data_IF_934715909403
#
_entry.id   IF_934715909403
#
_cell.length_a   1.000
_cell.length_b   1.000
_cell.length_c   1.000
_cell.angle_alpha   90.00
_cell.angle_beta   90.00
_cell.angle_gamma   90.00
#
_symmetry.space_group_name_H-M   'P 1'
#
loop_
_entity.id
_entity.type
_entity.pdbx_description
1 polymer ?
#
# COMPACT_ATOMS: atom_id res chain seq x y z
N UNK A 1 20.90 43.50 70.90
CA UNK A 1 22.21 43.29 70.21
C UNK A 1 22.43 42.08 69.79
N UNK A 2 22.33 41.76 68.38
CA UNK A 2 23.11 40.23 67.62
C UNK A 2 21.83 39.64 67.68
N UNK A 3 21.07 39.22 66.57
CA UNK A 3 21.19 39.39 64.85
C UNK A 3 21.49 37.68 64.30
N UNK A 4 21.31 37.27 64.07
CA UNK A 4 21.13 37.06 62.53
C UNK A 4 21.78 35.91 62.00
N UNK A 5 21.58 34.85 61.87
CA UNK A 5 22.11 33.55 61.38
C UNK A 5 20.66 32.16 61.39
N UNK A 6 20.48 32.23 59.95
CA UNK A 6 19.39 30.92 60.34
C UNK A 6 18.57 31.13 58.95
N UNK A 7 18.83 32.04 58.05
CA UNK A 7 18.00 31.89 56.42
C UNK A 7 19.06 31.39 55.00
N UNK A 8 19.93 30.91 55.37
CA UNK A 8 21.19 30.66 54.67
C UNK A 8 21.28 29.33 53.75
N UNK A 9 20.66 28.44 54.18
CA UNK A 9 20.66 26.76 54.07
C UNK A 9 19.39 26.32 53.35
N UNK A 10 18.44 26.77 53.46
CA UNK A 10 16.89 25.88 52.80
C UNK A 10 16.47 26.42 51.40
N UNK A 11 17.17 27.69 51.16
CA UNK A 11 16.98 27.77 49.10
C UNK A 11 17.95 26.98 48.55
N UNK A 12 18.59 26.45 48.95
CA UNK A 12 19.99 26.11 47.86
C UNK A 12 19.73 24.46 47.43
N UNK A 13 18.20 24.03 47.83
CA UNK A 13 17.76 22.53 47.52
C UNK A 13 16.51 22.26 46.76
N UNK A 14 15.93 23.53 46.97
CA UNK A 14 14.72 23.73 45.20
C UNK A 14 15.16 23.92 43.95
N UNK A 15 15.61 24.46 43.76
CA UNK A 15 16.37 24.91 42.39
C UNK A 15 16.89 23.71 41.99
N UNK A 16 17.55 22.99 42.02
CA UNK A 16 18.08 21.39 41.43
C UNK A 16 16.91 20.74 40.99
N UNK A 17 15.82 20.32 41.80
CA UNK A 17 14.53 19.55 41.39
C UNK A 17 14.08 20.07 40.18
N UNK A 18 13.62 21.59 40.44
CA UNK A 18 12.84 22.38 39.32
C UNK A 18 13.36 21.74 37.96
N UNK A 19 14.97 21.83 37.72
CA UNK A 19 15.51 21.83 35.89
C UNK A 19 15.70 20.39 35.74
N UNK A 20 15.43 19.49 36.68
CA UNK A 20 15.13 18.07 36.22
C UNK A 20 14.21 17.52 35.59
N UNK A 21 12.86 18.12 36.31
CA UNK A 21 11.48 17.57 35.99
C UNK A 21 10.70 18.74 34.57
N UNK A 22 11.67 19.40 34.03
CA UNK A 22 11.58 20.21 32.60
C UNK A 22 12.42 19.91 31.18
N UNK A 23 13.17 18.80 31.73
CA UNK A 23 14.10 18.06 30.55
C UNK A 23 13.27 16.75 30.43
N UNK A 24 12.81 16.44 30.75
CA UNK A 24 11.80 14.64 31.17
C UNK A 24 10.55 14.99 30.08
N UNK A 25 9.85 16.02 30.07
CA UNK A 25 8.65 16.46 28.83
C UNK A 25 8.76 16.83 27.79
N UNK A 26 10.25 17.02 27.15
CA UNK A 26 10.38 16.97 25.96
C UNK A 26 10.35 16.15 25.36
N UNK A 27 10.20 14.97 24.86
CA UNK A 27 10.12 13.50 24.19
C UNK A 27 9.06 12.97 23.88
N UNK A 28 8.18 13.95 23.29
CA UNK A 28 6.96 13.18 22.59
C UNK A 28 7.12 13.73 21.09
N UNK A 29 8.42 12.13 20.65
CA UNK A 29 8.18 12.16 19.15
C UNK A 29 7.08 12.21 18.45
N UNK A 30 6.72 12.92 17.66
CA UNK A 30 5.99 13.54 17.08
C UNK A 30 5.52 11.93 15.55
N UNK A 31 4.45 11.48 15.72
CA UNK A 31 4.13 10.50 14.79
C UNK A 31 3.36 11.30 13.95
N UNK A 32 4.10 10.92 12.75
CA UNK A 32 4.00 12.14 11.37
C UNK A 32 3.22 11.19 10.80
N UNK A 33 1.92 11.41 10.56
CA UNK A 33 1.02 10.54 9.55
C UNK A 33 1.16 10.75 8.12
N UNK A 34 1.45 10.02 7.36
CA UNK A 34 0.95 9.98 6.17
C UNK A 34 -0.09 10.14 5.51
N UNK A 35 -0.61 11.13 4.72
CA UNK A 35 -1.08 11.19 3.83
C UNK A 35 -1.35 11.02 2.27
N UNK A 36 -1.71 9.79 1.84
CA UNK A 36 -0.98 9.88 0.23
C UNK A 36 -1.72 10.57 -0.45
N UNK A 37 -1.38 11.48 -1.37
CA UNK A 37 -1.54 12.48 -2.44
C UNK A 37 -2.14 11.61 -3.86
N UNK A 38 -3.01 12.11 -4.36
CA UNK A 38 -3.62 11.57 -5.43
C UNK A 38 -3.43 12.63 -6.41
N UNK A 39 -2.21 11.99 -7.73
CA UNK A 39 -2.38 12.15 -9.13
C UNK A 39 -3.13 12.22 -9.79
N UNK A 40 -4.02 10.97 -9.94
CA UNK A 40 -4.87 10.45 -10.53
C UNK A 40 -6.52 10.51 -9.94
N UNK A 41 -7.29 10.29 -9.92
CA UNK A 41 -8.96 10.26 -9.58
C UNK A 41 -9.90 9.04 -10.32
N UNK A 42 -10.49 8.84 -9.50
CA UNK A 42 -11.84 7.35 -9.66
C UNK A 42 -12.41 7.99 -11.02
N UNK A 43 -12.28 8.82 -11.19
CA UNK A 43 -13.40 8.95 -12.97
C UNK A 43 -12.22 9.14 -13.88
N UNK A 44 -11.57 9.75 -14.00
CA UNK A 44 -10.52 9.14 -14.63
C UNK A 44 -10.00 7.79 -15.27
N UNK A 45 -9.83 7.18 -13.68
CA UNK A 45 -9.23 5.53 -13.90
C UNK A 45 -10.59 4.82 -14.33
N UNK A 46 -11.92 5.23 -14.05
CA UNK A 46 -13.08 4.50 -14.99
C UNK A 46 -13.33 5.02 -16.42
N UNK A 47 -12.29 6.30 -16.65
CA UNK A 47 -12.45 6.47 -18.53
C UNK A 47 -10.97 6.03 -18.99
N UNK A 48 -10.07 4.74 -18.01
CA UNK A 48 -9.18 4.59 -18.39
C UNK A 48 -9.64 3.55 -19.49
N UNK A 49 -8.80 3.31 -20.67
CA UNK A 49 -8.98 1.96 -21.54
C UNK A 49 -7.73 1.41 -22.12
N UNK A 50 -6.79 1.64 -21.60
CA UNK A 50 -5.62 0.51 -21.85
C UNK A 50 -5.99 -1.19 -21.54
N UNK A 51 -6.55 -1.07 -20.45
CA UNK A 51 -6.42 -2.03 -19.25
C UNK A 51 -7.91 -2.65 -18.57
N UNK A 52 -8.26 -3.45 -17.98
CA UNK A 52 -9.31 -3.53 -17.15
C UNK A 52 -8.83 -2.79 -15.66
N UNK A 53 -9.23 -1.96 -15.15
CA UNK A 53 -9.12 -1.42 -13.83
C UNK A 53 -9.54 -2.23 -12.75
N UNK A 54 -9.80 -2.57 -11.75
CA UNK A 54 -10.51 -2.93 -10.76
C UNK A 54 -10.04 -2.40 -9.41
N UNK A 55 -10.72 -2.51 -8.77
CA UNK A 55 -10.82 -1.52 -7.31
C UNK A 55 -11.79 -2.27 -5.89
N UNK A 56 -11.55 -1.91 -4.69
CA UNK A 56 -12.43 -2.65 -3.46
C UNK A 56 -13.56 -1.93 -3.77
N UNK A 57 -14.18 -0.75 -3.71
CA UNK A 57 -14.57 0.90 -3.67
C UNK A 57 -14.24 2.08 -2.92
N UNK A 58 -15.47 2.94 -2.48
CA UNK A 58 -14.96 3.86 -1.64
C UNK A 58 -14.15 3.38 -0.13
N UNK A 59 -13.97 2.12 -0.20
CA UNK A 59 -13.75 1.60 1.35
C UNK A 59 -13.27 0.38 1.21
N UNK A 60 -12.51 -0.35 1.81
CA UNK A 60 -11.74 -1.78 1.76
C UNK A 60 -10.92 -2.40 3.31
N UNK A 61 -11.76 -3.37 3.71
CA UNK A 61 -11.25 -3.81 5.00
C UNK A 61 -11.69 -2.53 6.27
N UNK A 62 -12.65 -1.76 6.22
CA UNK A 62 -12.75 -1.08 7.24
C UNK A 62 -12.08 0.58 6.73
N UNK A 63 -10.95 0.41 5.44
CA UNK A 63 -9.98 1.78 5.33
C UNK A 63 -10.40 2.70 4.10
N UNK A 64 -10.83 3.89 4.00
CA UNK A 64 -11.29 4.79 3.51
C UNK A 64 -10.39 4.82 2.47
N UNK A 65 -10.60 5.51 0.88
CA UNK A 65 -10.12 5.24 -0.06
C UNK A 65 -9.93 6.88 0.21
N UNK A 66 -8.01 6.70 0.28
CA UNK A 66 -7.69 8.10 0.39
C UNK A 66 -6.55 8.70 -0.79
N UNK A 67 -6.13 7.72 -1.75
CA UNK A 67 -5.47 8.06 -2.91
C UNK A 67 -5.69 7.42 -4.20
N UNK A 68 -5.78 7.98 -5.29
CA UNK A 68 -5.57 7.40 -6.61
C UNK A 68 -4.71 8.37 -7.51
N UNK A 69 -3.68 6.90 -8.53
CA UNK A 69 -2.48 7.29 -8.64
C UNK A 69 -2.62 6.41 -10.10
N UNK A 70 -1.62 7.36 -11.05
CA UNK A 70 -1.02 6.41 -12.09
C UNK A 70 -0.30 6.96 -12.24
N UNK A 71 1.03 5.83 -12.19
CA UNK A 71 2.50 5.94 -12.40
C UNK A 71 3.13 4.97 -13.32
N UNK A 72 4.30 5.25 -14.16
CA UNK A 72 4.78 4.21 -14.25
C UNK A 72 5.54 3.07 -13.79
N UNK A 73 5.50 2.01 -14.06
CA UNK A 73 6.02 0.97 -13.70
C UNK A 73 7.65 0.65 -12.90
N UNK A 74 8.06 1.67 -12.47
CA UNK A 74 9.70 1.72 -12.00
C UNK A 74 10.81 2.32 -13.14
N UNK A 75 11.95 2.07 -13.17
CA UNK A 75 13.13 2.00 -14.03
C UNK A 75 13.35 0.94 -14.82
N UNK A 76 12.70 0.26 -14.62
CA UNK A 76 13.53 -0.71 -15.63
C UNK A 76 11.73 -1.42 -16.72
N UNK A 77 10.90 -0.36 -16.76
CA UNK A 77 9.52 -0.45 -16.79
C UNK A 77 8.56 0.50 -17.27
N UNK A 78 9.29 1.53 -17.54
CA UNK A 78 8.72 3.43 -17.89
C UNK A 78 7.80 3.48 -18.55
N UNK A 79 7.94 2.75 -19.96
CA UNK A 79 6.59 2.77 -21.20
C UNK A 79 5.53 2.21 -20.50
N UNK A 80 5.57 1.78 -19.02
CA UNK A 80 4.43 1.24 -18.70
C UNK A 80 3.64 1.55 -17.27
N UNK A 81 2.31 1.49 -17.28
CA UNK A 81 1.82 2.06 -16.21
C UNK A 81 0.75 1.27 -15.81
N UNK A 82 0.84 1.73 -13.62
CA UNK A 82 -0.20 1.39 -13.22
C UNK A 82 -1.28 2.12 -13.18
N UNK A 83 -2.79 1.63 -12.92
CA UNK A 83 -3.35 2.24 -11.97
C UNK A 83 -3.53 1.95 -10.63
N UNK A 84 -3.20 2.79 -9.66
CA UNK A 84 -3.33 2.22 -8.07
C UNK A 84 -4.05 3.02 -7.43
N UNK A 85 -4.43 2.25 -6.23
CA UNK A 85 -5.80 2.88 -5.71
C UNK A 85 -5.38 2.25 -3.98
N UNK A 86 -5.16 3.45 -3.14
CA UNK A 86 -4.37 3.44 -1.75
C UNK A 86 -5.45 3.61 -0.80
N UNK A 87 -5.75 2.73 0.18
CA UNK A 87 -6.53 2.90 1.43
C UNK A 87 -6.01 3.05 2.64
N UNK A 88 -6.61 3.94 3.38
CA UNK A 88 -6.15 4.50 4.96
C UNK A 88 -4.99 5.53 4.66
N UNK A 89 -4.50 5.51 5.94
CA UNK A 89 -2.76 6.34 5.94
C UNK A 89 -1.92 5.32 6.55
N UNK A 90 -0.69 5.70 6.69
CA UNK A 90 -0.04 5.14 7.58
C UNK A 90 1.04 6.34 8.40
N UNK A 91 1.60 5.89 9.51
CA UNK A 91 1.83 6.90 10.91
C UNK A 91 3.58 6.24 10.43
N UNK A 92 4.38 7.69 10.19
CA UNK A 92 6.21 6.97 9.93
C UNK A 92 6.46 8.20 11.94
N UNK A 93 6.55 6.84 12.96
CA UNK A 93 7.50 6.71 13.98
C UNK A 93 8.79 7.66 14.25
N UNK A 94 8.86 8.54 15.04
CA UNK A 94 10.55 9.36 15.66
C UNK A 94 11.33 8.50 14.77
N UNK A 95 12.27 8.35 14.29
CA UNK A 95 13.54 7.88 14.20
C UNK A 95 13.44 7.03 12.54
N UNK A 96 12.55 6.94 12.37
CA UNK A 96 12.60 6.02 10.83
C UNK A 96 12.66 6.94 9.93
N UNK A 97 13.37 6.06 8.61
CA UNK A 97 14.02 6.89 7.64
C UNK A 97 12.52 7.33 6.97
N UNK A 98 12.75 8.68 6.13
CA UNK A 98 11.42 9.31 5.50
C UNK A 98 10.87 8.42 4.28
N UNK A 99 11.57 7.14 4.12
CA UNK A 99 11.18 6.24 3.10
C UNK A 99 9.92 5.91 2.78
N UNK A 100 9.28 6.20 3.69
CA UNK A 100 7.95 5.97 3.17
C UNK A 100 7.01 4.97 4.77
N UNK A 101 6.06 4.63 4.65
CA UNK A 101 5.42 3.77 5.59
C UNK A 101 4.30 2.91 4.79
N UNK A 102 4.36 1.49 4.83
CA UNK A 102 3.50 0.74 4.26
C UNK A 102 2.08 0.91 4.84
N UNK A 103 0.94 1.12 3.62
CA UNK A 103 -0.68 1.75 3.76
C UNK A 103 -1.32 0.15 4.29
N UNK A 104 -2.36 0.14 4.40
CA UNK A 104 -3.08 -0.84 4.88
C UNK A 104 -3.70 -1.73 3.95
N UNK A 105 -3.96 -0.90 2.93
CA UNK A 105 -4.13 -1.86 2.03
C UNK A 105 -3.88 -0.65 0.23
N UNK A 106 -3.15 -1.33 -0.58
CA UNK A 106 -3.04 -1.01 -2.25
C UNK A 106 -3.79 -1.81 -3.08
N UNK A 107 -4.09 -1.56 -4.20
CA UNK A 107 -4.19 -1.74 -5.04
C UNK A 107 -3.81 -1.36 -6.34
N UNK A 108 -2.85 -2.11 -6.96
CA UNK A 108 -2.23 -1.53 -7.78
C UNK A 108 -2.91 -2.85 -9.33
N UNK A 109 -3.38 -1.86 -10.41
CA UNK A 109 -3.60 -2.37 -11.84
C UNK A 109 -2.62 -2.30 -12.92
N UNK A 110 -1.64 -3.19 -13.17
CA UNK A 110 -0.50 -3.36 -13.89
C UNK A 110 -0.90 -4.08 -15.37
N UNK A 111 -0.73 -3.52 -15.97
CA UNK A 111 -0.86 -4.54 -17.58
C UNK A 111 -0.23 -5.71 -17.53
N UNK A 112 -0.97 -7.28 -18.11
CA UNK A 112 -0.30 -8.07 -17.65
C UNK A 112 0.97 -8.76 -18.54
N UNK A 113 0.75 -7.77 -19.92
CA UNK A 113 2.03 -7.94 -20.60
C UNK A 113 3.53 -7.85 -19.65
N UNK A 114 3.48 -6.63 -19.00
CA UNK A 114 4.27 -6.76 -18.08
C UNK A 114 4.42 -6.38 -16.41
N UNK A 115 3.49 -7.78 -15.81
CA UNK A 115 3.67 -8.07 -14.72
C UNK A 115 2.70 -9.29 -14.99
N UNK A 116 3.28 -10.37 -15.04
CA UNK A 116 2.71 -12.11 -14.97
C UNK A 116 3.53 -12.93 -14.32
N UNK A 117 2.73 -14.23 -14.12
CA UNK A 117 3.36 -15.70 -13.37
C UNK A 117 4.34 -16.20 -13.88
N UNK A 118 5.00 -16.17 -15.41
CA UNK A 118 5.77 -16.33 -15.78
C UNK A 118 7.61 -15.68 -15.49
N UNK A 119 7.67 -14.82 -15.16
CA UNK A 119 8.11 -13.77 -14.02
C UNK A 119 9.16 -14.41 -13.09
N UNK A 120 8.27 -15.12 -12.36
CA UNK A 120 8.43 -15.64 -11.52
C UNK A 120 9.53 -17.03 -10.94
N UNK A 121 10.21 -17.41 -12.17
CA UNK A 121 10.55 -19.21 -12.54
C UNK A 121 12.18 -18.92 -12.48
N UNK A 122 13.14 -18.16 -11.69
CA UNK A 122 14.41 -17.46 -11.77
C UNK A 122 14.60 -18.26 -10.34
N UNK A 123 16.01 -18.46 -10.14
CA UNK A 123 16.42 -18.53 -8.91
C UNK A 123 16.28 -17.42 -8.15
N UNK A 124 16.60 -16.08 -8.29
CA UNK A 124 16.32 -15.45 -7.24
C UNK A 124 14.98 -14.98 -7.38
N UNK A 125 14.17 -15.27 -7.99
CA UNK A 125 12.60 -15.21 -7.57
C UNK A 125 11.77 -15.43 -6.43
N UNK A 126 10.82 -14.43 -6.15
CA UNK A 126 10.45 -14.85 -4.68
C UNK A 126 9.36 -16.02 -5.43
N UNK A 127 9.06 -16.99 -4.68
CA UNK A 127 8.10 -18.14 -4.70
C UNK A 127 7.03 -17.94 -4.50
N UNK A 128 6.14 -18.07 -5.94
CA UNK A 128 4.75 -18.11 -5.75
C UNK A 128 3.98 -19.40 -5.11
N UNK A 129 3.14 -18.69 -4.15
CA UNK A 129 2.00 -19.66 -3.09
C UNK A 129 0.78 -19.18 -4.07
N UNK A 130 0.80 -20.60 -4.97
CA UNK A 130 -0.35 -20.72 -6.45
C UNK A 130 -1.61 -20.76 -5.49
N UNK A 131 -2.70 -20.25 -6.11
CA UNK A 131 -3.99 -20.07 -5.30
C UNK A 131 -5.04 -19.87 -6.79
N UNK A 132 -6.10 -19.52 -6.19
CA UNK A 132 -6.95 -18.87 -7.07
C UNK A 132 -8.16 -17.99 -6.15
N UNK A 133 -8.30 -17.04 -7.47
CA UNK A 133 -9.60 -16.06 -7.15
C UNK A 133 -10.81 -15.90 -8.07
N UNK A 134 -12.10 -15.83 -7.07
CA UNK A 134 -12.97 -15.72 -8.04
C UNK A 134 -12.91 -16.35 -9.63
N UNK A 135 -12.56 -17.61 -9.35
CA UNK A 135 -12.14 -18.67 -10.65
C UNK A 135 -10.70 -18.48 -11.69
N UNK A 136 -9.92 -17.54 -11.17
CA UNK A 136 -8.87 -17.26 -11.77
C UNK A 136 -7.35 -17.31 -11.66
N UNK A 137 -6.97 -17.90 -12.22
CA UNK A 137 -5.24 -17.74 -11.45
C UNK A 137 -5.01 -16.86 -10.27
N UNK A 138 -4.00 -17.01 -9.77
CA UNK A 138 -3.62 -16.29 -8.66
C UNK A 138 -2.08 -16.76 -7.64
N UNK A 139 -1.21 -15.96 -7.03
CA UNK A 139 -0.33 -16.12 -6.33
C UNK A 139 -0.35 -15.31 -5.12
N UNK A 140 -0.13 -15.61 -4.42
CA UNK A 140 0.64 -15.29 -2.93
C UNK A 140 2.11 -15.23 -3.21
N UNK A 141 2.82 -13.69 -2.49
CA UNK A 141 4.12 -13.57 -2.33
C UNK A 141 4.72 -12.82 -1.20
N UNK A 142 5.83 -13.22 -0.34
CA UNK A 142 5.69 -12.05 0.45
C UNK A 142 5.40 -12.65 1.89
N UNK A 143 5.35 -13.76 1.85
CA UNK A 143 4.54 -14.61 2.86
C UNK A 143 2.88 -14.15 3.04
N UNK A 144 2.11 -13.63 2.18
CA UNK A 144 1.35 -13.64 1.92
C UNK A 144 0.63 -11.71 1.79
N UNK A 145 1.54 -11.29 1.82
CA UNK A 145 1.18 -9.46 1.95
C UNK A 145 1.53 -9.24 0.80
N UNK A 146 1.36 -9.71 -0.38
CA UNK A 146 1.14 -9.45 -1.87
C UNK A 146 0.13 -10.43 -1.80
N UNK A 147 -0.74 -10.67 -3.13
CA UNK A 147 -1.44 -11.04 -3.79
C UNK A 147 -1.36 -10.59 -5.16
N UNK A 148 -1.57 -11.77 -6.16
CA UNK A 148 -1.58 -11.21 -7.63
C UNK A 148 -2.44 -12.03 -8.14
N UNK A 149 -2.92 -11.53 -8.58
CA UNK A 149 -4.81 -12.16 -9.60
C UNK A 149 -4.35 -11.58 -10.91
N UNK A 150 -4.34 -12.77 -11.96
CA UNK A 150 -4.37 -12.59 -13.61
C UNK A 150 -5.95 -12.43 -13.94
N UNK A 151 -6.28 -11.60 -14.37
CA UNK A 151 -7.58 -11.28 -15.23
C UNK A 151 -7.66 -10.55 -16.14
N UNK A 152 -8.29 -10.92 -17.33
CA UNK A 152 -7.89 -10.60 -18.82
C UNK A 152 -6.69 -9.96 -19.19
N UNK A 153 -6.78 -8.60 -19.43
CA UNK A 153 -5.14 -8.15 -20.08
C UNK A 153 -4.48 -7.53 -18.58
N UNK A 154 -5.48 -7.84 -17.46
CA UNK A 154 -4.21 -6.62 -16.39
C UNK A 154 -3.84 -7.96 -15.58
N UNK A 155 -3.03 -7.54 -14.16
CA UNK A 155 -2.41 -8.22 -13.26
C UNK A 155 -2.68 -6.96 -12.20
N UNK A 156 -3.64 -7.66 -11.20
CA UNK A 156 -4.67 -6.98 -10.19
C UNK A 156 -3.36 -7.47 -8.94
N UNK A 157 -2.31 -7.01 -8.48
CA UNK A 157 -1.56 -6.85 -7.34
C UNK A 157 -2.41 -6.03 -5.65
N UNK A 158 -2.38 -6.89 -4.76
CA UNK A 158 -3.31 -6.56 -3.93
C UNK A 158 -1.98 -6.33 -2.84
N UNK A 159 -1.54 -5.29 -2.20
CA UNK A 159 -0.48 -5.37 -0.78
C UNK A 159 -1.48 -5.35 0.56
N UNK A 160 -1.17 -6.05 1.34
CA UNK A 160 -1.95 -5.84 2.56
C UNK A 160 -1.03 -6.90 3.60
N UNK A 161 -1.38 -6.34 4.74
CA UNK A 161 -0.56 -6.80 6.22
C UNK A 161 -1.13 -8.07 6.75
N UNK A 162 -1.68 -9.24 6.02
CA UNK A 162 -2.11 -10.21 6.25
C UNK A 162 -2.59 -10.96 4.72
N UNK A 163 -2.43 -12.29 4.19
CA UNK A 163 -3.16 -13.00 3.43
C UNK A 163 -4.59 -12.88 3.69
N UNK A 164 -5.34 -13.10 4.74
CA UNK A 164 -6.47 -12.67 4.97
C UNK A 164 -7.41 -11.63 4.92
N UNK A 165 -6.40 -10.49 5.07
CA UNK A 165 -6.55 -9.19 4.59
C UNK A 165 -6.80 -9.09 3.13
N UNK A 166 -5.65 -9.61 2.36
CA UNK A 166 -5.35 -9.26 0.88
C UNK A 166 -6.93 -10.40 0.39
N UNK A 167 -7.24 -11.20 0.77
CA UNK A 167 -8.44 -12.53 0.58
C UNK A 167 -9.53 -11.41 0.47
N UNK A 168 -9.79 -11.00 1.62
CA UNK A 168 -10.79 -9.88 1.93
C UNK A 168 -11.49 -8.82 0.58
N UNK A 169 -10.14 -8.22 0.75
CA UNK A 169 -10.03 -7.33 -0.84
C UNK A 169 -10.64 -7.91 -2.07
N UNK A 170 -9.57 -8.95 -2.45
CA UNK A 170 -9.68 -9.58 -3.43
C UNK A 170 -11.27 -9.98 -3.97
N UNK A 171 -12.07 -10.44 -2.87
CA UNK A 171 -13.21 -10.75 -3.15
C UNK A 171 -14.48 -9.73 -3.48
N UNK A 172 -14.27 -8.83 -2.60
CA UNK A 172 -15.09 -7.35 -2.99
C UNK A 172 -14.28 -6.64 -4.42
N UNK A 173 -13.29 -6.90 -5.29
CA UNK A 173 -12.77 -6.43 -6.32
C UNK A 173 -13.74 -6.02 -7.19
N UNK A 174 -14.15 -5.23 -7.85
CA UNK A 174 -15.00 -4.39 -9.05
C UNK A 174 -14.29 -4.09 -9.90
N UNK A 175 -15.04 -4.63 -11.34
CA UNK A 175 -14.65 -3.45 -12.42
C UNK A 175 -15.10 -1.93 -12.64
N UNK A 176 -13.83 -1.15 -12.65
CA UNK A 176 -14.20 -0.03 -12.68
C UNK A 176 -14.72 0.51 -13.81
N UNK A 177 -13.98 -0.17 -14.95
CA UNK A 177 -13.82 0.43 -16.06
C UNK A 177 -15.11 -1.30 -17.29
N UNK A 178 -14.96 -2.13 -16.26
CA UNK A 178 -15.49 -3.39 -16.79
C UNK A 178 -16.16 -3.58 -16.38
N UNK A 179 -17.64 -5.00 -16.77
CA UNK A 179 -18.73 -5.13 -16.14
C UNK A 179 -18.62 -6.50 -15.34
N UNK A 180 -17.80 -5.82 -14.21
CA UNK A 180 -17.44 -7.07 -13.09
C UNK A 180 -18.25 -6.27 -11.73
N UNK A 181 -19.07 -7.22 -11.51
CA UNK A 181 -19.75 -6.46 -9.62
C UNK A 181 -18.75 -7.48 -8.35
N UNK A 182 -18.75 -6.86 -7.04
CA UNK A 182 -18.11 -7.45 -5.74
C UNK A 182 -18.73 -9.17 -6.26
N UNK A 183 -17.75 -10.19 -5.86
CA UNK A 183 -18.42 -11.25 -5.98
C UNK A 183 -18.67 -12.49 -7.20
N UNK A 184 -18.73 -11.47 -8.19
CA UNK A 184 -19.07 -12.32 -9.57
C UNK A 184 -17.90 -13.05 -9.86
N UNK A 185 -17.71 -13.07 -10.91
CA UNK A 185 -16.17 -14.42 -11.36
C UNK A 185 -15.65 -13.61 -12.59
N UNK A 186 -14.32 -13.43 -11.92
CA UNK A 186 -13.12 -12.20 -12.41
C UNK A 186 -13.34 -13.29 -14.14
N UNK A 187 -12.82 -12.42 -14.30
CA UNK A 187 -12.51 -12.24 -16.17
C UNK A 187 -11.70 -13.76 -16.24
N UNK A 188 -11.66 -14.52 -17.31
CA UNK A 188 -10.43 -15.23 -17.32
C UNK A 188 -9.17 -14.20 -17.64
N UNK A 189 -8.00 -15.38 -17.28
CA UNK A 189 -6.47 -14.28 -17.89
C UNK A 189 -6.94 -14.67 -19.58
N UNK A 190 -6.68 -12.93 -20.27
CA UNK A 190 -6.19 -13.26 -21.75
C UNK A 190 -5.41 -14.67 -22.30
N UNK A 191 -5.41 -14.76 -23.43
CA UNK A 191 -4.31 -15.64 -23.99
C UNK A 191 -3.29 -15.30 -23.73
N UNK A 192 -2.23 -16.05 -23.40
CA UNK A 192 -0.31 -15.56 -23.25
C UNK A 192 -0.26 -14.04 -21.88
N UNK A 193 -1.57 -13.88 -20.95
CA UNK A 193 -1.42 -12.63 -20.25
C UNK A 193 -0.44 -14.02 -18.72
N UNK A 194 -0.95 -15.14 -19.01
CA UNK A 194 0.14 -15.60 -17.56
C UNK A 194 1.11 -16.02 -17.69
N UNK A 195 1.59 -16.65 -19.08
CA UNK A 195 2.92 -17.27 -19.88
C UNK A 195 3.92 -16.07 -20.62
N UNK A 196 3.15 -14.83 -20.22
CA UNK A 196 4.62 -13.68 -20.59
C UNK A 196 4.54 -13.70 -22.09
N UNK A 197 3.48 -13.70 -22.57
CA UNK A 197 3.56 -13.39 -24.35
C UNK A 197 2.77 -12.42 -24.69
N UNK A 198 1.57 -12.05 -23.67
CA UNK A 198 0.81 -10.40 -24.12
C UNK A 198 1.96 -9.78 -24.59
N UNK A 199 1.94 -9.13 -25.99
CA UNK A 199 2.69 -8.08 -26.79
C UNK A 199 2.14 -6.76 -25.50
N UNK A 200 3.18 -5.64 -25.08
CA UNK A 200 2.68 -4.54 -24.27
C UNK A 200 3.04 -3.39 -25.64
N UNK A 201 1.88 -2.76 -25.41
CA UNK A 201 1.90 -1.58 -26.43
C UNK A 201 2.71 -0.21 -25.99
N UNK A 202 3.10 -0.06 -26.92
CA UNK A 202 4.11 1.38 -26.98
C UNK A 202 3.15 2.35 -26.41
N UNK A 203 3.27 2.99 -25.01
CA UNK A 203 2.25 4.26 -24.88
C UNK A 203 3.40 5.25 -25.33
#
# INVERSE_FOLDING_TARGET
MLAWFGIGLVLALFVAAGVLAAAMLGYFGGSSAVHPNSNFSVAKARDFRDFPVFYAGPEANGQELTATNYEPLGPLRKSQWSVEFSYGTCDIGPGFDPGGCSLPVSISNEPACSRNLSMYGGALSPEPDLTRVRGTKAAFFEGGNRLEIQTGTTTVVIFAFSKREALSVAQNLRGLNVPVSAGDRLPPPAPGAVEGTLPCGAR
#
